data_IF_217148499838
#
_entry.id   IF_217148499838
#
_cell.length_a   1.000
_cell.length_b   1.000
_cell.length_c   1.000
_cell.angle_alpha   90.00
_cell.angle_beta   90.00
_cell.angle_gamma   90.00
#
_symmetry.space_group_name_H-M   'P 1'
#
loop_
_entity.id
_entity.type
_entity.pdbx_description
1 polymer ?
#
# COMPACT_ATOMS: atom_id res chain seq x y z
N UNK A 1 23.53 -4.55 2.10
CA UNK A 1 22.11 -4.93 1.71
C UNK A 1 21.66 -5.95 2.79
N UNK A 2 20.76 -5.68 3.43
CA UNK A 2 19.81 -6.74 4.21
C UNK A 2 18.41 -6.89 3.60
N UNK A 3 18.55 -7.70 2.96
CA UNK A 3 17.03 -8.79 2.35
C UNK A 3 15.89 -8.62 3.17
N UNK A 4 14.79 -8.41 2.72
CA UNK A 4 13.56 -8.06 3.42
C UNK A 4 13.28 -9.90 3.60
N UNK A 5 12.26 -10.26 4.79
CA UNK A 5 12.19 -11.47 4.87
C UNK A 5 10.61 -11.70 3.89
N UNK A 6 9.59 -10.45 3.56
CA UNK A 6 8.91 -10.51 2.28
C UNK A 6 9.60 -10.86 1.27
N UNK A 7 11.05 -10.57 0.62
CA UNK A 7 11.64 -10.42 -0.22
C UNK A 7 11.80 -12.22 -0.26
N UNK A 8 12.41 -12.05 0.86
CA UNK A 8 13.04 -13.71 0.61
C UNK A 8 11.91 -14.84 0.51
N UNK A 9 10.49 -14.85 1.04
CA UNK A 9 9.53 -15.58 0.67
C UNK A 9 9.36 -15.51 -0.94
N UNK A 10 9.07 -14.33 -1.21
CA UNK A 10 8.84 -14.22 -2.48
C UNK A 10 9.60 -14.98 -3.40
N UNK A 11 11.15 -14.64 -3.45
CA UNK A 11 12.11 -15.48 -4.36
C UNK A 11 11.97 -16.80 -3.99
N UNK A 12 11.97 -17.01 -3.09
CA UNK A 12 11.84 -18.63 -2.36
C UNK A 12 10.30 -19.42 -3.70
N UNK A 13 9.40 -18.91 -3.53
CA UNK A 13 8.03 -19.20 -4.09
C UNK A 13 8.10 -18.67 -5.38
N UNK A 14 8.71 -17.63 -5.77
CA UNK A 14 8.39 -17.46 -7.21
C UNK A 14 9.92 -17.14 -7.95
N UNK A 15 10.60 -16.35 -7.42
CA UNK A 15 12.06 -15.34 -7.64
C UNK A 15 12.91 -16.50 -7.91
N UNK A 16 13.32 -17.47 -7.34
CA UNK A 16 14.39 -18.22 -7.83
C UNK A 16 14.41 -19.34 -9.20
N UNK A 17 13.27 -18.81 -9.80
CA UNK A 17 13.32 -19.89 -11.48
C UNK A 17 13.71 -19.01 -12.64
N UNK A 18 14.12 -17.35 -12.02
CA UNK A 18 14.90 -16.46 -13.21
C UNK A 18 15.88 -17.14 -13.79
N UNK A 19 15.84 -16.53 -14.62
CA UNK A 19 17.06 -17.53 -15.26
C UNK A 19 18.52 -17.43 -14.73
N UNK A 20 19.36 -18.58 -14.96
CA UNK A 20 20.59 -18.89 -14.44
C UNK A 20 20.85 -18.91 -12.57
N UNK A 21 19.68 -19.79 -12.40
CA UNK A 21 20.66 -21.07 -11.08
C UNK A 21 20.41 -19.93 -9.93
N UNK A 22 19.82 -18.80 -10.00
CA UNK A 22 19.24 -18.06 -8.77
C UNK A 22 21.06 -17.70 -7.37
N UNK A 23 21.57 -17.23 -8.12
CA UNK A 23 23.02 -16.73 -7.52
C UNK A 23 23.00 -15.28 -7.24
N UNK A 24 24.02 -14.89 -6.25
CA UNK A 24 23.55 -13.54 -5.95
C UNK A 24 23.42 -12.31 -6.86
N UNK A 25 24.15 -12.42 -7.59
CA UNK A 25 24.05 -11.82 -8.85
C UNK A 25 22.38 -11.55 -9.28
N UNK A 26 21.55 -12.44 -9.66
CA UNK A 26 19.83 -12.74 -9.90
C UNK A 26 19.54 -12.59 -8.89
N UNK A 27 19.52 -12.08 -8.14
CA UNK A 27 19.39 -11.66 -6.32
C UNK A 27 19.21 -10.40 -6.37
N UNK A 28 19.69 -9.96 -6.98
CA UNK A 28 20.22 -8.11 -6.50
C UNK A 28 19.25 -7.67 -7.89
N UNK A 29 19.20 -8.12 -9.10
CA UNK A 29 17.98 -7.52 -10.18
C UNK A 29 16.83 -7.94 -9.57
N UNK A 30 16.52 -9.28 -9.20
CA UNK A 30 15.01 -9.55 -8.68
C UNK A 30 14.54 -8.88 -7.51
N UNK A 31 15.64 -8.27 -6.58
CA UNK A 31 15.33 -7.43 -5.79
C UNK A 31 15.20 -6.39 -5.78
N UNK A 32 16.13 -5.43 -7.10
CA UNK A 32 15.34 -4.09 -7.22
C UNK A 32 14.02 -4.01 -7.95
N UNK A 33 13.64 -4.58 -8.99
CA UNK A 33 12.34 -4.99 -9.55
C UNK A 33 11.62 -5.19 -8.49
N UNK A 34 11.35 -6.38 -7.84
CA UNK A 34 10.49 -6.63 -6.64
C UNK A 34 9.88 -5.27 -5.93
N UNK A 35 11.42 -4.69 -5.55
CA UNK A 35 10.47 -3.36 -4.74
C UNK A 35 10.31 -2.21 -5.57
N UNK A 36 10.30 -1.81 -6.52
CA UNK A 36 10.08 -1.16 -7.03
C UNK A 36 8.22 -1.04 -7.76
N UNK A 37 8.21 -2.51 -7.90
CA UNK A 37 6.45 -2.70 -8.01
C UNK A 37 6.09 -3.16 -6.61
N UNK A 38 6.87 -3.23 -5.47
CA UNK A 38 6.02 -3.46 -4.26
C UNK A 38 6.22 -2.09 -3.84
N UNK A 39 6.66 -0.74 -4.19
CA UNK A 39 6.70 0.11 -4.28
C UNK A 39 5.07 1.07 -4.78
N UNK A 40 5.04 0.60 -6.04
CA UNK A 40 3.71 1.55 -6.88
C UNK A 40 3.05 0.35 -6.46
N UNK A 41 2.96 -0.57 -6.14
CA UNK A 41 1.81 -1.54 -5.38
C UNK A 41 0.99 -0.46 -4.18
N UNK A 42 2.30 -0.61 -3.43
CA UNK A 42 1.94 0.44 -1.94
C UNK A 42 1.21 1.61 -2.42
N UNK A 43 1.63 2.39 -2.87
CA UNK A 43 1.27 3.41 -3.29
C UNK A 43 -0.06 3.84 -4.33
N UNK A 44 -0.36 2.80 -5.18
CA UNK A 44 -1.85 2.64 -5.50
C UNK A 44 -2.76 2.49 -4.45
N UNK A 45 -2.32 1.30 -3.43
CA UNK A 45 -3.14 0.89 -2.36
C UNK A 45 -3.72 1.83 -1.15
N UNK A 46 -2.34 2.73 -1.59
CA UNK A 46 -2.76 4.01 -0.03
C UNK A 46 -3.77 4.81 -0.56
N UNK A 47 -3.85 5.45 -2.13
CA UNK A 47 -4.94 6.09 -3.40
C UNK A 47 -6.12 5.72 -3.00
N UNK A 48 -6.13 4.49 -3.10
CA UNK A 48 -7.36 3.32 -2.74
C UNK A 48 -8.25 4.39 -1.55
N UNK A 49 -7.13 3.53 -0.56
CA UNK A 49 -7.91 3.99 0.79
C UNK A 49 -8.28 5.38 1.14
N UNK A 50 -7.13 6.21 0.67
CA UNK A 50 -7.17 7.64 0.80
C UNK A 50 -8.89 8.12 0.33
N UNK A 51 -8.90 7.90 -0.90
CA UNK A 51 -9.67 8.20 -1.95
C UNK A 51 -11.30 7.54 -1.16
N UNK A 52 -11.41 6.76 -0.58
CA UNK A 52 -12.71 6.16 0.06
C UNK A 52 -12.70 6.99 1.37
N UNK A 53 -11.84 7.27 2.18
CA UNK A 53 -11.90 8.59 3.47
C UNK A 53 -12.10 9.22 3.27
N UNK A 54 -11.18 10.18 2.04
CA UNK A 54 -12.52 11.25 1.67
C UNK A 54 -13.59 11.18 1.23
N UNK A 55 -14.07 10.78 0.29
CA UNK A 55 -15.23 10.17 -0.61
C UNK A 55 -16.15 10.17 0.63
N UNK A 56 -16.34 9.28 1.60
CA UNK A 56 -16.83 8.54 3.56
C UNK A 56 -17.11 9.86 3.77
N UNK A 57 -16.08 10.70 4.05
CA UNK A 57 -16.17 11.94 4.86
C UNK A 57 -16.89 12.64 4.15
N UNK A 58 -16.39 13.32 2.90
CA UNK A 58 -17.18 14.12 2.58
C UNK A 58 -18.69 13.87 2.26
N UNK A 59 -19.36 12.88 1.95
CA UNK A 59 -20.35 12.57 2.29
C UNK A 59 -21.17 12.40 3.70
N UNK A 60 -20.62 11.86 4.10
CA UNK A 60 -20.97 12.29 5.81
C UNK A 60 -21.26 13.57 6.09
N UNK A 61 -20.54 14.92 5.98
CA UNK A 61 -20.20 16.47 6.02
C UNK A 61 -21.37 16.75 5.24
N UNK A 62 -21.33 16.66 3.94
CA UNK A 62 -22.21 16.95 2.62
C UNK A 62 -21.42 17.90 2.09
N UNK A 63 -20.08 17.37 2.20
CA UNK A 63 -19.05 18.37 1.32
C UNK A 63 -19.49 18.22 -0.63
N UNK A 64 -19.09 18.72 -1.29
CA UNK A 64 -19.16 19.02 -2.65
C UNK A 64 -18.48 17.02 -3.06
N UNK A 65 -19.02 15.98 -4.01
CA UNK A 65 -20.28 16.56 -5.09
C UNK A 65 -21.51 15.92 -4.31
N UNK A 66 -21.35 15.95 -3.06
CA UNK A 66 -22.52 15.76 -2.75
C UNK A 66 -23.78 16.87 -1.96
N UNK A 67 -24.95 17.07 -2.48
CA UNK A 67 -25.97 18.23 -2.51
C UNK A 67 -26.75 17.78 -0.62
N UNK A 68 -26.39 17.06 0.21
CA UNK A 68 -26.35 16.81 1.54
C UNK A 68 -27.40 15.76 1.83
N UNK A 69 -28.60 15.52 0.16
CA UNK A 69 -29.73 14.27 0.38
C UNK A 69 -29.54 13.18 0.09
N UNK A 70 -28.60 12.73 -0.13
CA UNK A 70 -28.01 11.29 -0.29
C UNK A 70 -28.04 10.58 0.63
N UNK A 71 -28.69 9.40 0.42
CA UNK A 71 -28.87 8.35 1.32
C UNK A 71 -27.48 7.93 2.02
N UNK A 72 -27.66 7.45 3.80
CA UNK A 72 -26.30 7.15 4.51
C UNK A 72 -25.13 9.17 4.43
N UNK A 73 -26.03 9.93 4.58
CA UNK A 73 -25.11 11.14 4.95
C UNK A 73 -25.54 11.21 6.61
N UNK A 74 -24.70 11.45 7.07
CA UNK A 74 -24.72 11.82 8.64
C UNK A 74 -24.99 10.38 9.20
N UNK A 75 -25.15 9.56 8.81
CA UNK A 75 -24.60 8.08 9.51
C UNK A 75 -23.42 7.79 9.64
N UNK A 76 -23.85 7.42 11.11
CA UNK A 76 -22.46 6.76 11.69
C UNK A 76 -21.50 5.28 11.54
N UNK A 77 -22.08 4.45 10.07
CA UNK A 77 -21.70 4.07 9.49
C UNK A 77 -20.34 4.29 8.49
N UNK A 78 -21.14 5.27 7.92
CA UNK A 78 -20.33 6.17 6.78
C UNK A 78 -18.86 6.89 7.45
N UNK A 79 -19.35 7.29 8.73
CA UNK A 79 -18.18 7.68 9.39
C UNK A 79 -17.27 7.21 9.42
N UNK A 80 -17.78 5.52 10.39
CA UNK A 80 -16.89 4.47 10.44
C UNK A 80 -16.39 4.29 9.45
N UNK A 81 -16.74 4.01 7.69
CA UNK A 81 -15.92 3.63 6.73
C UNK A 81 -15.37 4.23 6.63
N UNK A 82 -15.25 5.98 6.49
CA UNK A 82 -14.22 7.16 6.46
C UNK A 82 -12.92 6.84 7.24
N UNK A 83 -12.93 6.55 8.46
CA UNK A 83 -11.97 6.26 9.69
C UNK A 83 -11.41 5.26 9.64
N UNK A 84 -12.31 4.13 8.95
CA UNK A 84 -11.52 2.42 8.96
C UNK A 84 -10.63 2.89 7.81
N UNK A 85 -10.97 3.66 6.82
CA UNK A 85 -10.25 3.61 5.56
C UNK A 85 -8.99 4.95 5.80
N UNK A 86 -9.05 5.71 6.49
CA UNK A 86 -8.11 6.33 6.63
C UNK A 86 -7.52 5.59 7.67
N UNK A 87 -7.42 4.54 8.43
CA UNK A 87 -6.69 4.11 9.26
C UNK A 87 -5.45 3.24 8.20
N UNK A 88 -6.36 2.72 7.55
CA UNK A 88 -5.71 1.57 6.49
C UNK A 88 -4.87 2.49 5.83
N UNK A 89 -4.71 3.83 5.20
CA UNK A 89 -4.15 4.82 4.54
C UNK A 89 -2.66 4.60 5.48
N UNK A 90 -3.03 5.48 6.59
CA UNK A 90 -1.74 5.68 7.10
C UNK A 90 -1.24 4.09 7.51
N UNK A 91 -1.64 2.50 7.80
CA UNK A 91 -0.70 1.48 7.83
C UNK A 91 -0.19 1.47 6.38
N UNK A 92 -0.60 1.95 5.33
CA UNK A 92 0.00 1.58 4.10
C UNK A 92 1.16 2.21 4.14
N UNK A 93 1.27 3.69 4.10
CA UNK A 93 2.00 4.59 4.16
C UNK A 93 3.11 3.94 5.37
N UNK A 94 3.06 3.52 6.47
CA UNK A 94 4.05 3.44 7.36
C UNK A 94 4.67 2.07 6.57
N UNK A 95 4.17 0.66 6.21
CA UNK A 95 4.55 -0.01 5.62
C UNK A 95 5.40 0.48 4.47
N UNK A 96 5.45 1.19 3.37
CA UNK A 96 6.16 1.61 2.59
C UNK A 96 7.67 2.20 2.54
N UNK A 97 7.14 3.22 3.99
CA UNK A 97 8.17 3.53 4.73
C UNK A 97 9.01 3.07 5.62
N UNK A 98 8.51 1.70 5.72
CA UNK A 98 10.05 0.72 6.32
C UNK A 98 10.49 0.13 5.33
N UNK A 99 9.78 -0.15 4.25
CA UNK A 99 10.40 -1.07 3.20
C UNK A 99 11.75 0.18 2.30
N UNK A 100 11.46 1.35 2.66
CA UNK A 100 12.65 2.46 1.94
C UNK A 100 13.49 2.68 3.37
N UNK A 101 13.49 2.55 4.52
CA UNK A 101 14.25 2.53 5.49
C UNK A 101 15.30 1.48 5.48
N UNK A 102 14.82 0.36 4.81
CA UNK A 102 15.37 -1.05 4.42
C UNK A 102 16.59 -0.68 3.23
N UNK A 103 16.85 -0.05 2.93
CA UNK A 103 17.40 0.68 1.79
C UNK A 103 18.68 0.99 2.48
N UNK A 104 18.28 2.37 3.30
CA UNK A 104 19.31 3.27 3.74
C UNK A 104 20.71 2.65 4.47
N UNK A 105 19.97 1.82 4.96
CA UNK A 105 20.84 1.16 6.36
C UNK A 105 22.26 -0.07 5.32
N UNK A 106 22.71 -0.28 3.74
CA UNK A 106 22.32 -1.15 3.44
C UNK A 106 24.29 -1.10 2.66
#
# INVERSE_FOLDING_TARGET
MTIPPAFTKWWKEHGQFVRAGGGQYEISFAFAAWNASRREALEEAFTVCNDIAVDRWNLYKGHSPYTGSEDGRANPYVEGESDGAEKCAEAIRALSQKTAQGETNG
#
